data_IF_163433814129
#
_entry.id   IF_163433814129
#
_cell.length_a   1.000
_cell.length_b   1.000
_cell.length_c   1.000
_cell.angle_alpha   90.00
_cell.angle_beta   90.00
_cell.angle_gamma   90.00
#
_symmetry.space_group_name_H-M   'P 1'
#
loop_
_entity.id
_entity.type
_entity.pdbx_description
1 polymer ?
#
# COMPACT_ATOMS: atom_id res chain seq x y z
N UNK A 1 27.92 -1.27 47.73
CA UNK A 1 29.61 -0.37 47.66
C UNK A 1 29.08 0.83 47.35
N UNK A 2 29.51 1.83 48.10
CA UNK A 2 29.25 3.47 48.31
C UNK A 2 29.74 4.13 46.58
N UNK A 3 28.92 4.13 45.97
CA UNK A 3 29.29 4.90 44.40
C UNK A 3 29.66 6.09 44.38
N UNK A 4 30.10 7.48 44.76
CA UNK A 4 29.39 8.79 44.80
C UNK A 4 29.03 9.10 43.62
N UNK A 5 28.00 9.75 43.99
CA UNK A 5 26.90 9.98 43.11
C UNK A 5 26.44 11.66 43.69
N UNK A 6 26.32 12.56 42.53
CA UNK A 6 25.41 13.55 42.58
C UNK A 6 24.10 13.90 41.74
N UNK A 7 23.16 14.74 42.41
CA UNK A 7 21.78 15.27 41.37
C UNK A 7 23.19 16.56 40.41
N UNK A 8 22.56 16.46 39.03
CA UNK A 8 22.11 17.72 38.69
C UNK A 8 21.21 18.99 39.11
N UNK A 9 21.30 20.29 38.89
CA UNK A 9 20.73 20.70 39.31
C UNK A 9 19.21 21.00 39.12
N UNK A 10 18.96 19.96 38.65
CA UNK A 10 17.60 20.04 37.80
C UNK A 10 16.91 18.84 38.43
N UNK A 11 17.68 17.80 39.48
CA UNK A 11 17.28 16.50 40.24
C UNK A 11 17.11 15.56 39.27
N UNK A 12 17.03 15.73 37.87
CA UNK A 12 16.51 14.89 36.52
C UNK A 12 17.72 13.50 36.31
N UNK A 13 18.85 14.21 36.72
CA UNK A 13 20.26 13.26 36.25
C UNK A 13 21.50 12.55 37.19
N UNK A 14 22.13 11.84 37.10
CA UNK A 14 22.47 11.13 38.01
C UNK A 14 23.80 11.54 37.65
N UNK A 15 25.02 12.07 38.11
CA UNK A 15 26.17 11.91 37.64
C UNK A 15 26.97 10.92 38.25
N UNK A 16 27.92 10.32 37.90
CA UNK A 16 29.03 9.51 38.44
C UNK A 16 30.01 9.95 37.65
N UNK A 17 31.73 9.59 38.71
CA UNK A 17 32.74 10.14 38.14
C UNK A 17 32.74 8.66 36.67
N UNK A 18 34.01 9.73 35.76
CA UNK A 18 34.22 9.13 34.22
C UNK A 18 34.75 7.58 34.31
N UNK A 19 35.98 7.56 35.07
CA UNK A 19 36.41 6.34 35.42
C UNK A 19 35.66 5.11 36.27
N UNK A 20 34.57 5.59 36.32
CA UNK A 20 33.22 4.55 36.66
C UNK A 20 32.10 4.50 36.09
N UNK A 21 31.62 4.64 34.75
CA UNK A 21 30.82 4.77 34.30
C UNK A 21 30.19 3.25 34.11
N UNK A 22 31.65 2.43 33.38
CA UNK A 22 31.04 0.61 33.29
C UNK A 22 30.26 -0.04 34.42
N UNK A 23 30.90 -0.03 35.29
CA UNK A 23 31.01 -0.89 36.62
C UNK A 23 29.14 -0.48 36.98
N UNK A 24 29.20 0.97 37.34
CA UNK A 24 27.91 1.97 37.36
C UNK A 24 26.54 0.71 36.75
N UNK A 25 27.08 1.03 35.41
CA UNK A 25 26.19 -0.05 34.52
C UNK A 25 25.62 -0.95 34.25
N UNK A 26 26.68 -2.06 34.74
CA UNK A 26 26.71 -3.11 34.84
C UNK A 26 26.14 -3.32 36.29
N UNK A 27 26.13 -2.73 37.23
CA UNK A 27 24.96 -3.02 38.78
C UNK A 27 23.87 -2.52 38.15
N UNK A 28 23.34 -1.55 37.71
CA UNK A 28 22.32 -0.62 37.52
C UNK A 28 21.73 -2.05 36.28
N UNK A 29 22.29 -2.47 35.52
CA UNK A 29 21.94 -3.59 34.90
C UNK A 29 21.34 -5.21 35.31
N UNK A 30 22.15 -5.28 36.58
CA UNK A 30 21.62 -6.38 37.69
C UNK A 30 20.59 -5.92 38.12
N UNK A 31 20.31 -5.16 38.38
CA UNK A 31 18.65 -4.61 38.85
C UNK A 31 17.65 -4.53 38.06
N UNK A 32 17.81 -4.53 37.01
CA UNK A 32 16.82 -4.36 36.44
C UNK A 32 16.35 -3.20 35.84
N UNK A 33 17.65 -2.10 36.00
CA UNK A 33 17.22 -0.46 36.04
C UNK A 33 18.09 -0.19 34.96
N UNK A 34 17.88 0.01 33.29
CA UNK A 34 17.70 1.42 33.17
C UNK A 34 15.82 0.79 32.59
N UNK A 35 14.97 1.76 33.65
CA UNK A 35 13.87 1.90 33.43
C UNK A 35 13.38 3.61 32.74
N UNK A 36 14.20 3.80 32.19
CA UNK A 36 14.23 5.15 31.35
C UNK A 36 15.17 5.70 30.28
N UNK A 37 14.16 5.59 29.09
CA UNK A 37 14.70 5.28 28.12
C UNK A 37 13.83 4.51 26.85
N UNK A 38 13.01 5.01 26.39
CA UNK A 38 11.79 4.37 25.76
C UNK A 38 12.83 4.10 24.65
N UNK A 39 13.14 2.63 24.54
CA UNK A 39 13.41 2.42 22.86
C UNK A 39 12.41 1.49 22.82
N UNK A 40 11.13 2.59 21.82
CA UNK A 40 9.89 3.24 21.48
C UNK A 40 10.25 4.75 20.60
N UNK A 41 10.73 5.29 20.58
CA UNK A 41 11.22 6.22 19.08
C UNK A 41 12.00 5.94 18.47
N UNK A 42 13.21 5.17 18.05
CA UNK A 42 13.76 4.35 17.34
C UNK A 42 13.09 3.56 16.14
N UNK A 43 12.13 3.44 16.68
CA UNK A 43 10.90 2.93 15.71
C UNK A 43 10.22 4.27 14.81
N UNK A 44 10.47 5.17 15.59
CA UNK A 44 9.40 6.55 14.88
C UNK A 44 10.40 7.21 14.25
N UNK A 45 11.86 7.08 14.35
CA UNK A 45 12.76 8.32 13.64
C UNK A 45 13.12 7.45 12.39
N UNK A 46 12.18 5.94 12.07
CA UNK A 46 12.09 5.36 10.73
C UNK A 46 10.70 6.28 9.75
N UNK A 47 10.71 7.45 9.97
CA UNK A 47 10.47 8.15 8.22
C UNK A 47 10.75 7.00 7.61
N UNK A 48 9.97 6.14 7.68
CA UNK A 48 9.98 5.06 6.65
C UNK A 48 10.33 5.63 4.89
N UNK A 49 11.84 5.59 4.79
CA UNK A 49 11.95 6.22 3.60
C UNK A 49 11.46 5.13 2.59
N UNK A 50 10.07 5.66 1.92
CA UNK A 50 9.64 4.82 0.76
C UNK A 50 7.76 4.72 1.37
N UNK A 51 7.47 5.24 2.48
CA UNK A 51 6.02 5.37 2.78
C UNK A 51 5.07 6.15 1.83
N UNK A 52 6.05 7.19 1.88
CA UNK A 52 5.02 8.25 0.97
C UNK A 52 5.16 7.60 -0.60
N UNK A 53 6.33 7.07 -1.02
CA UNK A 53 6.01 6.52 -2.53
C UNK A 53 4.93 5.34 -2.36
N UNK A 54 4.87 4.34 -1.51
CA UNK A 54 3.75 3.97 -1.30
C UNK A 54 2.65 4.47 -0.89
N UNK A 55 1.91 5.26 -0.23
CA UNK A 55 1.53 6.11 -0.20
C UNK A 55 0.45 6.87 -1.34
N UNK A 56 1.68 7.60 -2.40
CA UNK A 56 1.64 7.96 -3.84
C UNK A 56 0.51 6.63 -4.42
N UNK A 57 1.79 6.07 -4.59
CA UNK A 57 1.32 4.63 -5.58
C UNK A 57 -0.26 4.26 -5.15
N UNK A 58 -0.26 3.52 -4.10
CA UNK A 58 -1.99 3.96 -3.72
C UNK A 58 -3.31 4.69 -3.91
N UNK A 59 -2.69 5.96 -3.76
CA UNK A 59 -3.16 7.27 -4.24
C UNK A 59 -3.57 7.05 -5.87
N UNK A 60 -2.52 6.99 -6.44
CA UNK A 60 -2.50 6.85 -7.99
C UNK A 60 -2.97 6.10 -8.73
N UNK A 61 -3.24 4.45 -7.75
CA UNK A 61 -3.91 3.36 -8.31
C UNK A 61 -5.33 3.34 -8.26
N UNK A 62 -5.85 4.54 -7.01
CA UNK A 62 -7.42 4.21 -6.51
C UNK A 62 -7.87 5.71 -7.57
N UNK A 63 -7.25 6.63 -8.02
CA UNK A 63 -7.08 7.88 -8.83
C UNK A 63 -7.84 7.14 -10.02
N UNK A 64 -6.85 6.10 -10.80
CA UNK A 64 -6.66 5.56 -11.88
C UNK A 64 -7.94 4.82 -11.84
N UNK A 65 -8.47 3.82 -11.14
CA UNK A 65 -9.71 3.25 -10.67
C UNK A 65 -10.78 3.64 -11.22
N UNK A 66 -11.15 5.07 -10.16
CA UNK A 66 -12.05 6.03 -10.11
C UNK A 66 -12.09 6.51 -11.78
N UNK A 67 -11.20 7.10 -11.99
CA UNK A 67 -11.16 7.60 -13.83
C UNK A 67 -11.73 6.87 -14.96
N UNK A 68 -11.16 5.65 -14.82
CA UNK A 68 -12.01 4.08 -15.52
C UNK A 68 -12.59 4.11 -15.15
N UNK A 69 -13.27 3.96 -14.12
CA UNK A 69 -14.77 3.98 -13.45
C UNK A 69 -15.65 5.01 -14.15
N UNK A 70 -15.27 6.31 -13.77
CA UNK A 70 -16.24 7.18 -14.69
C UNK A 70 -16.48 7.59 -16.07
N UNK A 71 -15.43 6.82 -16.49
CA UNK A 71 -14.79 7.33 -18.38
C UNK A 71 -15.85 5.75 -18.80
N UNK A 72 -15.80 4.77 -18.49
CA UNK A 72 -17.11 3.73 -18.78
C UNK A 72 -18.07 3.85 -18.17
N UNK A 73 -18.86 4.49 -17.27
CA UNK A 73 -20.36 5.19 -16.85
C UNK A 73 -20.77 6.17 -17.79
N UNK A 74 -19.63 7.28 -18.55
CA UNK A 74 -20.22 8.06 -19.69
C UNK A 74 -20.63 7.04 -20.94
N UNK A 75 -20.43 5.83 -20.89
CA UNK A 75 -21.11 4.47 -21.98
C UNK A 75 -22.82 4.80 -21.84
N UNK A 76 -23.39 4.86 -22.96
CA UNK A 76 -25.15 5.26 -22.27
C UNK A 76 -25.73 4.12 -21.49
N UNK A 77 -25.25 2.54 -22.07
CA UNK A 77 -25.55 1.47 -21.63
C UNK A 77 -25.23 1.13 -20.18
N UNK A 78 -24.57 1.59 -19.40
CA UNK A 78 -23.30 1.46 -18.24
C UNK A 78 -24.50 2.63 -17.39
N UNK A 79 -24.71 2.28 -16.28
CA UNK A 79 -25.56 2.82 -14.88
C UNK A 79 -24.36 3.00 -13.82
N UNK A 80 -23.66 2.03 -13.77
CA UNK A 80 -22.45 2.45 -12.75
C UNK A 80 -21.64 1.15 -12.63
N UNK A 81 -20.24 1.57 -12.60
CA UNK A 81 -18.83 0.81 -13.15
C UNK A 81 -17.93 0.91 -11.88
N UNK A 82 -17.33 -0.08 -11.63
CA UNK A 82 -16.17 -0.36 -10.54
C UNK A 82 -15.44 -0.98 -10.98
N UNK A 83 -14.27 -0.55 -10.84
CA UNK A 83 -12.75 -1.18 -11.38
C UNK A 83 -11.77 -1.44 -10.23
N UNK A 84 -10.80 -2.23 -10.47
CA UNK A 84 -10.08 -2.56 -9.56
C UNK A 84 -9.11 -3.42 -10.39
N UNK A 85 -7.63 -2.71 -9.98
CA UNK A 85 -6.61 -3.15 -10.76
C UNK A 85 -5.29 -3.51 -10.15
N UNK A 86 -4.68 -4.50 -10.48
CA UNK A 86 -3.84 -5.69 -9.90
C UNK A 86 -2.67 -5.29 -10.70
N UNK A 87 -2.05 -4.09 -10.10
CA UNK A 87 -0.26 -3.98 -10.49
C UNK A 87 0.62 -3.84 -9.74
N UNK A 88 1.33 -5.21 -10.24
CA UNK A 88 2.67 -5.57 -9.65
C UNK A 88 3.60 -4.63 -8.87
N UNK A 89 4.10 -5.32 -7.92
CA UNK A 89 5.43 -4.28 -7.41
C UNK A 89 6.52 -3.96 -8.28
N UNK A 90 7.11 -2.77 -8.60
CA UNK A 90 8.60 -2.37 -9.45
C UNK A 90 9.40 -2.86 -8.33
N UNK A 91 9.99 -4.42 -8.25
CA UNK A 91 11.34 -4.46 -7.53
C UNK A 91 12.59 -4.69 -7.80
N UNK A 92 13.36 -4.63 -7.72
CA UNK A 92 14.99 -4.84 -8.64
C UNK A 92 14.76 -6.26 -7.57
N UNK A 93 14.60 -7.27 -7.17
CA UNK A 93 14.85 -8.22 -6.71
C UNK A 93 14.04 -9.53 -7.20
N UNK A 94 13.11 -9.21 -8.03
CA UNK A 94 12.00 -10.31 -8.75
C UNK A 94 12.15 -10.30 -10.11
N UNK A 95 12.65 -11.88 -10.42
CA UNK A 95 12.95 -11.96 -11.66
C UNK A 95 11.72 -12.24 -12.44
N UNK A 96 10.45 -12.42 -12.18
CA UNK A 96 9.59 -13.10 -13.11
C UNK A 96 8.32 -11.68 -12.78
N UNK A 97 8.37 -10.41 -13.78
CA UNK A 97 7.56 -9.84 -13.63
C UNK A 97 6.05 -10.22 -13.60
N UNK A 98 5.04 -10.37 -12.76
CA UNK A 98 3.65 -10.85 -13.15
C UNK A 98 2.74 -9.69 -13.88
N UNK A 99 2.05 -10.02 -14.88
CA UNK A 99 2.08 -9.43 -15.78
C UNK A 99 0.36 -8.16 -14.91
N UNK A 100 0.12 -7.32 -15.22
CA UNK A 100 -1.04 -6.44 -14.16
C UNK A 100 -2.01 -6.97 -14.86
N UNK A 101 -3.09 -6.73 -13.95
CA UNK A 101 -4.60 -7.45 -14.52
C UNK A 101 -5.67 -6.22 -13.89
N UNK A 102 -6.72 -6.53 -14.64
CA UNK A 102 -8.03 -5.62 -13.85
C UNK A 102 -9.54 -6.77 -13.96
N UNK A 103 -10.11 -6.12 -13.34
CA UNK A 103 -11.60 -6.60 -12.53
C UNK A 103 -12.41 -5.31 -12.89
N UNK A 104 -13.38 -5.44 -13.75
CA UNK A 104 -14.50 -4.43 -14.15
C UNK A 104 -15.61 -4.92 -13.69
N UNK A 105 -16.23 -4.29 -12.76
CA UNK A 105 -17.69 -4.95 -12.13
C UNK A 105 -18.93 -4.01 -12.94
N UNK A 106 -19.46 -4.01 -13.99
CA UNK A 106 -20.69 -3.36 -14.62
C UNK A 106 -22.28 -3.09 -14.03
N UNK A 107 -23.01 -2.37 -13.57
CA UNK A 107 -24.27 -2.41 -13.33
C UNK A 107 -24.74 -1.65 -15.06
N UNK A 108 -25.56 -2.63 -15.77
CA UNK A 108 -25.84 -1.94 -16.74
C UNK A 108 -27.58 -1.53 -16.09
N UNK A 109 -27.97 -0.34 -17.20
CA UNK A 109 -29.62 -0.03 -16.83
C UNK A 109 -30.49 -1.70 -17.34
N UNK A 110 -31.53 -1.37 -16.17
CA UNK A 110 -32.32 -2.57 -16.77
C UNK A 110 -33.26 -2.44 -18.10
N UNK A 111 -33.13 -3.62 -18.48
CA UNK A 111 -33.69 -3.52 -19.89
C UNK A 111 -32.47 -3.54 -21.24
N UNK A 112 -31.50 -3.05 -21.01
CA UNK A 112 -30.10 -2.60 -21.82
C UNK A 112 -29.14 -4.20 -21.91
N UNK A 113 -28.22 -4.15 -22.89
CA UNK A 113 -27.67 -5.08 -22.36
C UNK A 113 -25.99 -4.47 -23.49
N UNK A 114 -24.99 -5.20 -23.08
CA UNK A 114 -23.97 -4.29 -23.35
C UNK A 114 -23.75 -5.54 -24.30
N UNK A 115 -22.78 -4.65 -26.05
CA UNK A 115 -23.24 -5.73 -26.99
C UNK A 115 -21.53 -6.17 -26.51
N UNK A 116 -20.97 -7.03 -27.91
CA UNK A 116 -19.22 -7.55 -27.54
C UNK A 116 -18.67 -6.42 -27.92
N UNK A 117 -19.18 -5.45 -28.54
CA UNK A 117 -17.92 -4.29 -29.30
C UNK A 117 -17.89 -3.45 -27.94
N UNK A 118 -18.72 -3.46 -27.48
CA UNK A 118 -18.93 -2.80 -26.07
C UNK A 118 -18.05 -3.14 -25.01
N UNK A 119 -18.30 -4.02 -24.97
CA UNK A 119 -17.30 -5.44 -23.87
C UNK A 119 -15.71 -5.27 -24.21
N UNK A 120 -15.76 -5.26 -25.53
CA UNK A 120 -14.09 -4.75 -26.48
C UNK A 120 -13.31 -3.19 -25.48
N UNK A 121 -14.19 -3.18 -26.06
CA UNK A 121 -14.16 -1.27 -26.00
C UNK A 121 -13.30 -1.05 -24.62
N UNK A 122 -14.40 -1.62 -23.71
CA UNK A 122 -14.46 -1.32 -22.36
C UNK A 122 -12.86 -2.10 -21.66
N UNK A 123 -12.86 -2.80 -22.18
CA UNK A 123 -11.09 -3.89 -22.22
C UNK A 123 -10.21 -2.57 -23.24
N UNK A 124 -10.61 -2.63 -23.80
CA UNK A 124 -9.44 -1.78 -24.53
C UNK A 124 -9.15 -0.57 -23.72
N UNK A 125 -10.08 0.26 -23.50
CA UNK A 125 -10.15 1.29 -22.51
C UNK A 125 -9.03 0.99 -21.55
N UNK A 126 -9.41 0.56 -20.67
CA UNK A 126 -8.73 0.04 -19.33
C UNK A 126 -7.04 -0.58 -19.81
N UNK A 127 -7.12 -1.39 -20.35
CA UNK A 127 -5.94 -1.36 -21.33
C UNK A 127 -4.94 -0.88 -21.47
N UNK A 128 -5.41 0.73 -22.74
CA UNK A 128 -4.58 1.54 -22.87
C UNK A 128 -4.49 2.97 -21.75
N UNK A 129 -4.96 2.25 -20.56
CA UNK A 129 -4.89 3.30 -19.25
C UNK A 129 -3.61 3.00 -18.53
N UNK A 130 -3.76 1.75 -18.54
CA UNK A 130 -2.64 0.84 -17.20
C UNK A 130 -1.42 0.53 -18.50
N UNK A 131 -0.06 1.03 -17.93
CA UNK A 131 1.23 0.33 -18.36
C UNK A 131 1.24 -1.24 -18.47
N UNK A 132 1.84 -1.85 -19.67
CA UNK A 132 1.69 -3.02 -19.70
C UNK A 132 0.86 -4.22 -18.95
N UNK A 133 -0.60 -3.39 -19.22
CA UNK A 133 -1.84 -4.28 -18.98
C UNK A 133 -2.15 -4.77 -20.65
N UNK A 134 -2.65 -5.57 -20.67
CA UNK A 134 -3.00 -5.84 -22.52
C UNK A 134 -4.64 -6.23 -21.68
N UNK A 135 -5.59 -6.08 -23.14
CA UNK A 135 -7.27 -6.64 -23.08
C UNK A 135 -7.39 -7.87 -22.58
N UNK A 136 -6.56 -8.74 -22.79
CA UNK A 136 -6.69 -9.88 -22.60
C UNK A 136 -6.48 -10.26 -21.34
N UNK A 137 -5.80 -9.26 -20.23
CA UNK A 137 -5.74 -9.56 -18.98
C UNK A 137 -6.84 -8.83 -17.98
N UNK A 138 -8.38 -8.18 -18.69
CA UNK A 138 -9.28 -7.39 -18.28
C UNK A 138 -10.40 -8.97 -18.05
N UNK A 139 -11.07 -8.59 -17.07
CA UNK A 139 -12.35 -9.54 -16.75
C UNK A 139 -13.32 -8.30 -16.33
N UNK A 140 -14.68 -8.69 -17.44
CA UNK A 140 -15.21 -7.84 -17.41
C UNK A 140 -16.78 -8.86 -16.54
N UNK A 141 -17.30 -8.23 -15.72
CA UNK A 141 -18.50 -9.03 -15.45
C UNK A 141 -19.77 -8.36 -14.90
N UNK A 142 -21.00 -8.63 -15.31
CA UNK A 142 -22.07 -7.90 -14.66
C UNK A 142 -22.38 -8.16 -13.69
N UNK A 143 -23.89 -6.93 -13.38
CA UNK A 143 -24.74 -7.41 -12.04
C UNK A 143 -25.32 -8.53 -11.73
N UNK A 144 -25.67 -9.19 -12.79
CA UNK A 144 -26.30 -11.14 -12.12
C UNK A 144 -25.01 -12.08 -12.71
N UNK A 145 -23.61 -11.36 -12.33
CA UNK A 145 -22.22 -12.02 -12.13
C UNK A 145 -22.31 -12.94 -13.65
N UNK A 146 -22.76 -12.44 -14.82
CA UNK A 146 -22.70 -13.41 -16.20
C UNK A 146 -21.50 -12.54 -16.47
N UNK A 147 -20.15 -13.77 -16.79
CA UNK A 147 -18.87 -13.14 -17.28
C UNK A 147 -19.06 -12.66 -18.80
N UNK A 148 -18.53 -11.51 -19.04
CA UNK A 148 -18.60 -10.86 -20.14
C UNK A 148 -17.66 -10.97 -21.09
N UNK A 149 -16.48 -10.59 -20.24
CA UNK A 149 -14.99 -11.01 -21.06
C UNK A 149 -13.83 -11.77 -20.04
N UNK A 150 -13.21 -12.88 -19.95
CA UNK A 150 -12.94 -13.19 -19.58
C UNK A 150 -11.01 -13.06 -19.58
N UNK A 151 -9.90 -12.99 -18.33
CA UNK A 151 -8.92 -12.72 -18.62
C UNK A 151 -8.25 -13.88 -18.48
N UNK A 152 -6.95 -14.19 -19.51
CA UNK A 152 -6.48 -15.05 -19.36
C UNK A 152 -4.76 -15.18 -18.54
N UNK A 153 -5.00 -14.33 -17.74
CA UNK A 153 -3.71 -13.86 -16.75
C UNK A 153 -3.64 -15.42 -16.12
N UNK A 154 -2.93 -16.02 -15.44
CA UNK A 154 -2.24 -17.63 -14.98
C UNK A 154 -1.56 -16.88 -13.69
#
# INVERSE_FOLDING_TARGET
MNVPYRYNETGTALLVPADRVYDARLQLASQGLPRGGSVGFELMDNARFGASQFAEQINYQRGLEGELARSIEAMHTVQHARVHLAMPRQSLFVRERQAPTASVLLNVYPGRSLSDAQVSAISWLAAASVPELTAENVSIVDQNGRLLARSNAS
#
